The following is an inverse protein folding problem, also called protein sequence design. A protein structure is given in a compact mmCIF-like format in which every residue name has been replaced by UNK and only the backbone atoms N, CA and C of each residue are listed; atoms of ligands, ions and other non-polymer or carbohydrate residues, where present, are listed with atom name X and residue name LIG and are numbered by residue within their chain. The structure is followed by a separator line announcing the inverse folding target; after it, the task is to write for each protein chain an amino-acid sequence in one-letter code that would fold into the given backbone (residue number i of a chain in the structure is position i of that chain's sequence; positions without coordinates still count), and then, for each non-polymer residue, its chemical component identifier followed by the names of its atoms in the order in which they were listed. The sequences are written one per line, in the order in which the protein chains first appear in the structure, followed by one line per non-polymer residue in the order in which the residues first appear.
data_IF_933779466760
#
_entry.id   IF_933779466760
#
_cell.length_a   1.000
_cell.length_b   1.000
_cell.length_c   1.000
_cell.angle_alpha   90.00
_cell.angle_beta   90.00
_cell.angle_gamma   90.00
#
_symmetry.space_group_name_H-M   'P 1'
#
loop_
_entity.id
_entity.type
_entity.pdbx_description
1 polymer ?
#
# COMPACT_ATOMS: atom_id res chain seq x y z
N UNK A 1 11.91 -5.69 9.63
CA UNK A 1 11.52 -6.52 7.95
C UNK A 1 12.12 -5.45 7.42
N UNK A 2 13.19 -5.85 6.47
CA UNK A 2 13.75 -4.88 5.89
C UNK A 2 13.13 -4.88 4.20
N UNK A 3 12.45 -4.10 3.26
CA UNK A 3 11.52 -4.14 1.99
C UNK A 3 12.80 -3.22 1.58
N UNK A 4 13.13 -3.64 0.31
CA UNK A 4 14.00 -3.13 -1.02
C UNK A 4 12.45 -3.26 -2.07
N UNK A 5 12.65 -1.66 -3.16
CA UNK A 5 11.65 -1.90 -3.60
C UNK A 5 12.29 -1.41 -5.16
N UNK A 6 12.21 -2.16 -5.82
CA UNK A 6 12.78 -2.21 -7.54
C UNK A 6 11.71 -2.19 -8.62
N UNK A 7 11.83 -1.84 -9.72
CA UNK A 7 12.60 -1.33 -9.85
C UNK A 7 13.21 0.32 -9.93
N UNK A 8 13.83 1.00 -10.19
CA UNK A 8 14.46 2.37 -10.04
C UNK A 8 13.48 3.20 -11.29
N UNK A 9 13.19 3.74 -10.50
CA UNK A 9 11.70 5.24 -11.44
C UNK A 9 13.16 5.55 -12.12
N UNK A 10 12.70 5.82 -13.79
CA UNK A 10 13.65 6.70 -14.70
C UNK A 10 12.77 7.66 -15.00
N UNK A 11 11.34 7.77 -14.94
CA UNK A 11 10.12 8.75 -15.10
C UNK A 11 10.40 9.71 -14.13
N UNK A 12 10.86 11.59 -13.88
CA UNK A 12 10.20 12.26 -13.09
C UNK A 12 8.90 12.41 -12.44
N UNK A 13 8.24 12.51 -14.06
CA UNK A 13 6.72 12.47 -13.60
C UNK A 13 6.07 11.86 -12.84
N UNK A 14 6.00 10.38 -13.08
CA UNK A 14 5.59 9.09 -12.30
C UNK A 14 6.17 9.05 -10.52
N UNK A 15 7.84 9.44 -10.88
CA UNK A 15 8.39 9.66 -9.25
C UNK A 15 7.70 10.92 -8.51
N UNK A 16 7.54 12.22 -8.90
CA UNK A 16 6.67 12.95 -8.34
C UNK A 16 5.15 12.83 -7.80
N UNK A 17 4.37 11.89 -8.28
CA UNK A 17 3.10 11.81 -8.24
C UNK A 17 3.37 10.70 -7.02
N UNK A 18 4.33 9.69 -7.15
CA UNK A 18 4.09 8.95 -5.78
C UNK A 18 5.22 10.00 -4.11
N UNK A 19 5.92 10.48 -4.45
CA UNK A 19 6.37 11.60 -3.61
C UNK A 19 5.11 12.32 -3.32
N UNK A 20 4.15 13.52 -3.91
CA UNK A 20 2.53 13.65 -3.11
C UNK A 20 1.75 12.31 -2.79
N UNK A 21 1.98 11.59 -3.17
CA UNK A 21 1.18 10.44 -2.78
C UNK A 21 1.82 10.02 -1.17
N UNK A 22 3.12 10.77 -0.93
CA UNK A 22 3.75 10.18 0.31
C UNK A 22 3.84 8.70 0.11
N UNK A 23 4.76 8.38 -0.86
CA UNK A 23 5.16 6.76 -1.38
C UNK A 23 6.68 7.12 -1.79
N UNK A 24 7.73 6.60 -1.18
CA UNK A 24 9.39 6.61 -1.02
C UNK A 24 9.08 5.57 -2.01
N UNK A 25 9.71 5.91 -3.16
CA UNK A 25 10.05 4.79 -4.20
C UNK A 25 11.39 4.86 -5.03
N UNK A 26 11.96 4.31 -5.07
CA UNK A 26 13.81 4.76 -5.84
C UNK A 26 13.97 5.04 -6.72
N UNK A 27 14.97 6.24 -6.92
CA UNK A 27 15.10 7.16 -8.03
C UNK A 27 16.52 7.25 -8.37
N UNK A 28 16.82 6.78 -9.72
CA UNK A 28 17.66 7.16 -10.40
C UNK A 28 17.88 5.36 -10.84
N UNK A 29 19.18 5.38 -12.09
CA UNK A 29 20.13 4.21 -12.16
C UNK A 29 20.81 3.63 -11.44
N UNK A 30 20.31 2.30 -10.69
CA UNK A 30 21.31 1.94 -9.62
C UNK A 30 22.19 0.83 -10.39
N UNK A 31 23.26 1.43 -9.92
CA UNK A 31 24.36 0.64 -9.74
C UNK A 31 25.54 0.03 -10.82
N UNK A 32 27.19 0.78 -10.52
CA UNK A 32 28.01 0.58 -10.87
C UNK A 32 28.41 -0.93 -11.48
N UNK A 33 27.50 -2.43 -10.33
CA UNK A 33 27.95 -3.58 -10.46
C UNK A 33 26.59 -4.46 -11.44
N UNK A 34 25.42 -3.55 -11.96
CA UNK A 34 24.29 -4.01 -13.14
C UNK A 34 25.58 -4.63 -14.53
N UNK A 35 26.37 -3.95 -15.15
CA UNK A 35 26.89 -4.54 -16.15
C UNK A 35 27.45 -5.79 -15.78
N UNK A 36 28.18 -5.99 -14.90
CA UNK A 36 29.07 -7.47 -14.69
C UNK A 36 27.71 -8.11 -13.95
N UNK A 37 26.66 -8.02 -13.76
CA UNK A 37 25.76 -9.27 -13.23
C UNK A 37 24.65 -9.50 -14.89
N UNK A 38 24.66 -8.75 -15.49
CA UNK A 38 24.21 -9.12 -17.02
C UNK A 38 24.89 -9.80 -17.81
N UNK A 39 26.65 -9.61 -17.56
CA UNK A 39 27.31 -10.19 -18.80
C UNK A 39 27.23 -11.72 -17.97
N UNK A 40 26.63 -12.02 -16.19
CA UNK A 40 26.78 -13.15 -16.20
C UNK A 40 25.72 -13.59 -15.91
N UNK A 41 24.26 -13.04 -16.49
CA UNK A 41 23.14 -13.79 -16.88
C UNK A 41 23.37 -13.75 -18.57
N UNK A 42 24.09 -13.22 -19.23
CA UNK A 42 23.75 -13.57 -20.60
C UNK A 42 24.75 -14.82 -20.45
N UNK A 43 25.93 -15.03 -19.84
CA UNK A 43 26.34 -16.26 -19.47
C UNK A 43 26.02 -17.42 -19.07
N UNK A 44 24.82 -17.47 -18.11
CA UNK A 44 24.00 -18.60 -17.90
C UNK A 44 22.86 -18.83 -18.75
N UNK A 45 22.80 -17.86 -19.81
CA UNK A 45 21.47 -17.99 -20.65
C UNK A 45 22.19 -18.89 -21.86
N UNK A 46 23.40 -18.94 -22.52
CA UNK A 46 24.18 -19.89 -23.41
C UNK A 46 24.56 -21.14 -22.59
N UNK A 47 24.62 -21.34 -21.23
CA UNK A 47 24.53 -22.76 -20.87
C UNK A 47 23.19 -23.31 -20.48
N UNK A 48 22.29 -22.72 -20.60
CA UNK A 48 20.80 -22.91 -20.07
C UNK A 48 20.07 -24.09 -21.23
N UNK A 49 19.64 -25.36 -20.90
CA UNK A 49 19.09 -26.20 -21.80
C UNK A 49 17.88 -25.49 -22.58
N UNK A 50 17.23 -24.64 -21.92
CA UNK A 50 15.84 -23.67 -21.75
C UNK A 50 16.47 -23.02 -23.20
N UNK A 51 17.72 -22.57 -23.48
CA UNK A 51 17.93 -21.50 -24.18
C UNK A 51 18.01 -22.38 -25.47
N UNK A 52 17.71 -21.87 -27.01
CA UNK A 52 17.93 -21.97 -28.02
C UNK A 52 18.91 -20.81 -29.01
N UNK A 53 19.97 -20.95 -29.38
CA UNK A 53 21.05 -20.48 -30.01
C UNK A 53 20.10 -19.98 -31.69
N UNK A 54 19.22 -18.77 -31.64
CA UNK A 54 18.73 -18.77 -33.12
C UNK A 54 19.17 -19.06 -34.40
N UNK A 55 19.38 -20.57 -34.90
CA UNK A 55 19.69 -20.75 -36.09
C UNK A 55 18.45 -20.37 -36.66
N UNK A 56 19.35 -19.64 -38.23
CA UNK A 56 19.17 -19.01 -39.15
C UNK A 56 18.28 -20.43 -40.24
N UNK A 57 17.16 -20.52 -40.16
CA UNK A 57 16.40 -21.05 -41.07
C UNK A 57 16.09 -20.55 -42.51
N UNK A 58 16.52 -21.23 -43.36
CA UNK A 58 15.75 -20.61 -44.53
C UNK A 58 14.26 -20.31 -44.29
N UNK A 59 14.19 -19.07 -44.27
CA UNK A 59 12.68 -18.60 -44.45
C UNK A 59 12.13 -18.14 -42.88
N UNK A 60 12.66 -18.10 -42.20
CA UNK A 60 12.15 -17.23 -40.53
C UNK A 60 12.77 -15.64 -41.13
N UNK A 61 11.70 -14.69 -40.93
CA UNK A 61 12.00 -13.05 -40.87
C UNK A 61 13.12 -12.73 -40.27
N UNK A 62 13.48 -11.58 -40.12
CA UNK A 62 14.24 -10.18 -40.07
C UNK A 62 14.20 -10.51 -38.41
N UNK A 63 14.89 -10.98 -37.57
CA UNK A 63 14.61 -10.70 -36.21
C UNK A 63 14.62 -9.40 -35.59
N UNK A 64 14.51 -8.56 -35.16
CA UNK A 64 14.83 -7.53 -34.03
C UNK A 64 16.05 -6.88 -33.40
N UNK A 65 16.67 -5.94 -34.02
CA UNK A 65 17.95 -6.07 -33.73
C UNK A 65 18.20 -6.26 -32.24
N UNK A 66 17.68 -6.13 -31.26
CA UNK A 66 17.89 -6.14 -30.22
C UNK A 66 17.20 -7.56 -29.38
N UNK A 67 17.49 -8.64 -30.31
CA UNK A 67 16.91 -10.12 -29.04
C UNK A 67 18.54 -10.96 -29.15
N UNK A 68 18.71 -10.93 -27.55
CA UNK A 68 19.85 -11.89 -28.09
C UNK A 68 19.77 -13.34 -28.18
N UNK A 69 18.63 -13.95 -27.54
CA UNK A 69 18.18 -15.50 -28.11
C UNK A 69 16.49 -15.62 -27.65
N UNK A 70 16.31 -17.48 -27.87
CA UNK A 70 15.23 -17.25 -27.87
C UNK A 70 15.30 -18.54 -26.35
N UNK A 71 14.37 -18.36 -25.56
CA UNK A 71 14.48 -19.62 -24.57
C UNK A 71 12.81 -20.03 -24.50
N UNK A 72 12.33 -21.63 -24.33
CA UNK A 72 11.60 -22.01 -24.26
C UNK A 72 11.07 -22.41 -22.64
N UNK A 73 9.94 -21.62 -22.57
CA UNK A 73 8.94 -21.45 -21.33
C UNK A 73 8.42 -22.97 -20.92
N UNK A 74 7.22 -23.53 -22.08
CA UNK A 74 6.37 -24.45 -21.51
C UNK A 74 7.26 -25.72 -20.79
N UNK A 75 8.28 -26.45 -21.38
CA UNK A 75 8.85 -27.62 -20.95
C UNK A 75 8.97 -27.48 -19.39
N UNK A 76 9.83 -25.83 -19.18
CA UNK A 76 10.77 -25.74 -17.90
C UNK A 76 9.48 -25.73 -16.63
N UNK A 77 8.17 -25.30 -17.16
CA UNK A 77 6.67 -25.00 -16.51
C UNK A 77 6.30 -26.75 -16.09
N UNK A 78 6.06 -27.80 -17.24
CA UNK A 78 5.69 -28.77 -16.95
C UNK A 78 6.75 -29.54 -16.14
N UNK A 79 7.99 -29.52 -16.35
CA UNK A 79 8.61 -30.12 -15.65
C UNK A 79 9.22 -29.70 -14.66
N UNK A 80 9.02 -28.66 -13.70
CA UNK A 80 9.06 -28.19 -12.42
C UNK A 80 7.39 -28.34 -12.27
N UNK A 81 6.61 -28.06 -12.93
CA UNK A 81 5.34 -28.71 -11.90
C UNK A 81 4.34 -27.32 -11.76
N UNK A 82 5.11 -26.27 -12.32
CA UNK A 82 3.79 -25.09 -11.91
C UNK A 82 2.94 -24.50 -11.90
N UNK A 83 1.77 -24.22 -10.92
CA UNK A 83 1.05 -23.78 -10.95
C UNK A 83 0.67 -22.55 -11.02
N UNK A 84 -0.56 -21.86 -12.04
CA UNK A 84 -1.51 -21.04 -11.38
C UNK A 84 -0.71 -19.78 -13.14
N UNK A 85 0.24 -20.26 -14.24
CA UNK A 85 0.89 -19.50 -15.11
C UNK A 85 0.23 -19.98 -16.44
N UNK A 86 0.07 -18.53 -17.06
CA UNK A 86 -0.71 -18.60 -18.48
C UNK A 86 -0.47 -20.14 -19.76
N UNK A 87 -1.11 -20.59 -19.77
CA UNK A 87 -0.95 -21.79 -20.81
C UNK A 87 -0.46 -21.55 -21.87
N UNK A 88 -0.21 -20.07 -22.39
CA UNK A 88 0.13 -19.62 -23.95
C UNK A 88 1.28 -19.47 -23.49
N UNK A 89 2.38 -19.69 -22.34
CA UNK A 89 3.51 -19.24 -22.02
C UNK A 89 4.71 -20.48 -22.52
N UNK A 90 4.92 -19.88 -24.09
CA UNK A 90 5.57 -21.12 -24.92
C UNK A 90 7.17 -20.77 -25.09
N UNK A 91 7.49 -19.77 -25.93
CA UNK A 91 8.81 -19.35 -26.40
C UNK A 91 8.72 -17.51 -25.50
N UNK A 92 10.01 -17.39 -25.43
CA UNK A 92 10.37 -16.09 -24.89
C UNK A 92 11.68 -15.77 -26.08
N UNK A 93 11.57 -14.07 -26.38
CA UNK A 93 12.39 -13.67 -27.31
C UNK A 93 13.08 -12.72 -25.88
N UNK A 94 14.44 -13.23 -25.82
CA UNK A 94 15.35 -12.52 -24.58
C UNK A 94 15.95 -11.49 -25.39
N UNK A 95 15.68 -9.92 -24.61
CA UNK A 95 16.26 -8.80 -25.30
C UNK A 95 17.19 -8.56 -23.91
N UNK A 96 18.32 -7.44 -23.81
CA UNK A 96 19.44 -6.94 -22.85
C UNK A 96 18.43 -6.17 -22.23
N UNK A 97 17.61 -5.63 -22.25
CA UNK A 97 16.47 -4.69 -21.77
C UNK A 97 16.02 -5.85 -20.27
N UNK A 98 15.33 -6.90 -20.98
CA UNK A 98 15.00 -8.31 -20.00
C UNK A 98 16.25 -8.51 -18.99
N UNK A 99 16.99 -8.79 -19.04
CA UNK A 99 17.99 -9.41 -18.51
C UNK A 99 18.71 -7.90 -17.78
N UNK A 100 18.79 -6.64 -18.04
CA UNK A 100 18.58 -5.78 -17.04
C UNK A 100 17.65 -5.50 -16.04
N UNK A 101 16.48 -5.77 -16.14
CA UNK A 101 15.29 -5.55 -15.28
C UNK A 101 15.69 -6.91 -14.23
N UNK A 102 16.34 -7.57 -15.08
CA UNK A 102 16.76 -9.16 -14.14
C UNK A 102 17.66 -9.29 -13.12
N UNK A 103 18.86 -8.46 -13.63
CA UNK A 103 19.95 -7.65 -12.75
C UNK A 103 19.51 -6.97 -11.79
N UNK A 104 18.76 -6.11 -11.85
CA UNK A 104 18.20 -4.61 -10.84
C UNK A 104 17.44 -5.81 -9.74
N UNK A 105 16.63 -6.72 -9.92
CA UNK A 105 16.35 -7.82 -9.20
C UNK A 105 16.93 -8.86 -8.22
N UNK A 106 18.01 -8.97 -9.03
CA UNK A 106 18.85 -9.85 -8.15
C UNK A 106 19.70 -9.23 -6.99
N UNK A 107 20.33 -7.88 -8.05
CA UNK A 107 20.98 -7.09 -7.12
C UNK A 107 20.04 -6.93 -6.16
N UNK A 108 18.62 -6.58 -6.03
CA UNK A 108 17.77 -6.35 -5.10
C UNK A 108 18.01 -7.35 -3.75
N UNK A 109 17.92 -8.45 -4.19
CA UNK A 109 17.38 -9.62 -2.97
C UNK A 109 19.12 -9.84 -2.79
N UNK A 110 20.27 -9.74 -3.37
CA UNK A 110 21.69 -10.40 -2.42
C UNK A 110 21.43 -8.87 -1.71
N UNK A 111 20.91 -7.55 -1.66
CA UNK A 111 20.86 -6.42 -0.43
C UNK A 111 20.10 -6.79 0.66
N UNK A 112 19.30 -7.45 0.34
CA UNK A 112 18.16 -8.07 1.62
C UNK A 112 18.85 -8.67 2.11
N UNK A 113 19.57 -10.16 1.34
CA UNK A 113 20.05 -10.70 2.38
C UNK A 113 21.27 -10.28 3.44
N UNK A 114 21.78 -9.66 2.48
CA UNK A 114 23.17 -8.74 3.10
C UNK A 114 22.64 -7.97 4.48
N UNK A 115 21.85 -6.94 4.12
CA UNK A 115 21.51 -6.22 5.41
C UNK A 115 20.74 -7.07 6.52
N UNK A 116 20.11 -8.08 6.14
CA UNK A 116 19.66 -9.08 7.04
C UNK A 116 21.01 -9.99 7.74
N UNK A 117 21.86 -10.08 7.23
CA UNK A 117 23.02 -10.40 8.22
C UNK A 117 24.33 -9.44 8.33
N UNK A 118 23.81 -8.36 8.43
CA UNK A 118 25.05 -7.20 8.92
C UNK A 118 25.60 -7.24 10.86
N UNK A 119 25.92 -8.51 10.63
CA UNK A 119 26.39 -8.91 11.97
C UNK A 119 27.85 -10.45 11.68
N UNK A 120 28.04 -10.57 9.97
CA UNK A 120 28.91 -11.46 9.75
C UNK A 120 29.28 -10.95 8.35
N UNK A 121 30.45 -11.26 7.94
CA UNK A 121 30.97 -10.47 6.81
C UNK A 121 31.14 -11.67 5.97
N UNK A 122 30.58 -11.27 4.42
CA UNK A 122 31.78 -11.72 3.27
C UNK A 122 31.17 -13.21 3.30
N UNK A 123 30.18 -13.73 2.34
CA UNK A 123 29.68 -14.97 1.64
C UNK A 123 29.20 -15.06 0.66
N UNK A 124 30.06 -15.79 -0.38
CA UNK A 124 29.11 -16.23 -1.78
C UNK A 124 27.64 -16.68 -1.63
N UNK A 125 26.80 -16.39 -2.52
CA UNK A 125 25.55 -16.70 -2.53
C UNK A 125 25.02 -18.29 -1.96
N UNK A 126 26.23 -19.16 -2.38
CA UNK A 126 26.08 -20.52 -2.50
C UNK A 126 26.04 -20.76 -0.66
N UNK A 127 26.27 -20.06 0.10
CA UNK A 127 26.61 -20.55 1.57
C UNK A 127 25.13 -19.91 2.72
N UNK A 128 24.47 -19.13 1.99
CA UNK A 128 23.38 -18.81 2.86
C UNK A 128 22.02 -19.55 3.29
N UNK A 129 22.19 -20.51 3.91
CA UNK A 129 21.02 -20.98 4.35
C UNK A 129 20.56 -20.87 5.66
N UNK A 130 19.47 -19.77 5.31
CA UNK A 130 18.66 -19.30 6.44
C UNK A 130 17.47 -17.95 6.39
N UNK A 131 17.68 -17.66 5.44
CA UNK A 131 16.80 -16.07 4.80
C UNK A 131 16.72 -16.21 3.66
N UNK A 132 15.24 -16.87 3.03
CA UNK A 132 15.32 -16.51 1.71
C UNK A 132 14.03 -14.82 1.50
N UNK A 133 14.34 -14.32 0.99
CA UNK A 133 13.46 -13.45 0.51
C UNK A 133 11.81 -13.52 -0.30
N UNK A 134 11.10 -12.59 0.37
CA UNK A 134 9.73 -12.74 -0.49
C UNK A 134 9.77 -12.12 -1.40
N UNK A 135 9.51 -12.29 -2.99
CA UNK A 135 9.67 -11.32 -3.82
C UNK A 135 7.81 -11.23 -4.55
N UNK A 136 7.34 -10.10 -4.17
CA UNK A 136 6.09 -9.74 -4.66
C UNK A 136 6.11 -8.53 -5.52
N UNK A 137 5.76 -8.96 -7.00
CA UNK A 137 5.77 -8.24 -8.15
C UNK A 137 4.12 -7.94 -8.28
N UNK A 138 4.22 -6.09 -7.87
CA UNK A 138 3.09 -5.40 -8.43
C UNK A 138 2.84 -5.19 -10.45
N UNK A 139 1.70 -5.86 -10.71
CA UNK A 139 1.33 -5.92 -12.08
C UNK A 139 0.16 -5.36 -12.18
N UNK A 140 0.39 -4.70 -13.01
CA UNK A 140 -0.97 -4.83 -13.98
C UNK A 140 -1.67 -5.63 -14.78
N UNK A 141 -3.02 -5.76 -14.75
CA UNK A 141 -3.60 -7.00 -15.11
C UNK A 141 -3.27 -7.60 -17.04
N UNK A 142 -2.76 -5.96 -17.36
CA UNK A 142 -1.91 -6.16 -18.72
C UNK A 142 -1.10 -6.76 -19.21
N UNK A 143 -0.07 -6.17 -18.03
CA UNK A 143 1.44 -6.83 -18.05
C UNK A 143 1.53 -8.04 -17.76
N UNK A 144 0.60 -8.59 -16.60
CA UNK A 144 0.76 -9.85 -16.00
C UNK A 144 1.49 -10.99 -17.39
N UNK A 145 1.36 -11.50 -18.31
CA UNK A 145 1.91 -12.39 -19.27
C UNK A 145 3.54 -11.77 -19.21
N UNK A 146 3.84 -10.87 -19.61
CA UNK A 146 5.17 -10.63 -19.83
C UNK A 146 5.65 -10.60 -18.29
N UNK A 147 5.46 -10.36 -17.23
CA UNK A 147 5.77 -10.34 -15.80
C UNK A 147 6.39 -12.23 -15.70
N UNK A 148 4.79 -12.84 -15.93
CA UNK A 148 4.97 -14.29 -16.13
C UNK A 148 6.15 -15.13 -16.70
N UNK A 149 6.60 -14.61 -17.98
CA UNK A 149 7.95 -14.30 -19.14
C UNK A 149 9.25 -14.02 -18.01
N UNK A 150 9.02 -13.02 -17.12
CA UNK A 150 10.38 -12.68 -16.72
C UNK A 150 10.68 -13.80 -15.26
N UNK A 151 9.73 -13.97 -14.97
CA UNK A 151 9.72 -14.65 -13.32
C UNK A 151 10.17 -15.78 -14.46
N UNK A 152 9.42 -16.51 -15.24
CA UNK A 152 9.99 -17.97 -15.31
C UNK A 152 11.70 -17.84 -16.10
N UNK A 153 12.47 -16.84 -16.80
CA UNK A 153 13.54 -16.62 -17.39
C UNK A 153 14.70 -16.35 -16.06
N UNK A 154 14.12 -15.84 -14.85
CA UNK A 154 14.62 -15.71 -13.50
C UNK A 154 15.20 -17.17 -12.72
N UNK A 155 13.94 -17.85 -12.87
CA UNK A 155 14.14 -19.32 -12.49
C UNK A 155 14.98 -20.49 -12.92
N UNK A 156 15.11 -20.00 -14.65
CA UNK A 156 15.90 -20.64 -15.21
C UNK A 156 17.04 -20.74 -15.24
N UNK A 157 17.56 -19.38 -15.21
CA UNK A 157 18.69 -18.91 -14.98
C UNK A 157 19.53 -18.80 -13.92
N UNK A 158 19.07 -18.71 -12.72
CA UNK A 158 19.48 -18.90 -11.02
C UNK A 158 18.47 -19.57 -10.47
N UNK A 159 18.36 -20.80 -11.11
CA UNK A 159 17.59 -21.87 -9.89
C UNK A 159 18.06 -21.60 -8.59
N UNK A 160 17.52 -21.74 -7.51
CA UNK A 160 17.38 -21.14 -6.23
C UNK A 160 15.78 -21.08 -5.00
N UNK A 161 16.41 -21.31 -4.24
CA UNK A 161 14.97 -21.36 -3.51
C UNK A 161 14.85 -19.92 -3.33
N UNK A 162 14.63 -18.77 -3.51
CA UNK A 162 15.10 -17.26 -3.73
C UNK A 162 14.01 -17.38 -4.74
N UNK A 163 14.46 -18.12 -6.21
CA UNK A 163 13.38 -17.24 -7.18
C UNK A 163 11.66 -18.15 -6.98
N UNK A 164 11.96 -19.26 -6.10
CA UNK A 164 10.88 -19.69 -5.82
C UNK A 164 9.51 -19.01 -4.74
N UNK A 165 10.12 -18.19 -4.10
CA UNK A 165 9.27 -17.78 -3.44
C UNK A 165 8.28 -15.87 -4.39
N UNK A 166 8.48 -16.18 -5.39
CA UNK A 166 7.77 -14.79 -6.21
C UNK A 166 6.30 -15.13 -6.26
N UNK A 167 5.60 -14.07 -6.53
CA UNK A 167 4.39 -14.26 -6.21
C UNK A 167 3.80 -12.80 -7.34
N UNK A 168 2.74 -12.81 -7.37
CA UNK A 168 1.94 -11.94 -8.15
C UNK A 168 1.08 -11.30 -7.67
N UNK A 169 0.83 -10.28 -7.10
CA UNK A 169 -0.23 -9.08 -7.28
C UNK A 169 -0.78 -8.32 -8.18
N UNK A 170 -1.53 -8.86 -8.77
CA UNK A 170 -2.10 -8.23 -10.29
C UNK A 170 -3.27 -7.41 -10.07
N UNK A 171 -3.61 -5.89 -10.22
CA UNK A 171 -3.94 -5.24 -10.21
C UNK A 171 -4.83 -5.44 -11.39
N UNK A 172 -6.40 -5.04 -11.05
CA UNK A 172 -7.39 -4.45 -12.29
C UNK A 172 -6.90 -2.69 -12.66
N UNK A 173 -7.82 -2.73 -14.30
CA UNK A 173 -7.41 -1.50 -14.89
C UNK A 173 -8.10 -0.24 -14.32
N UNK A 174 -7.56 1.01 -14.11
CA UNK A 174 -8.47 2.28 -13.78
C UNK A 174 -8.80 2.70 -14.98
N UNK A 175 -10.74 3.35 -15.08
CA UNK A 175 -10.98 3.88 -16.13
C UNK A 175 -11.54 4.92 -15.69
N UNK A 176 -11.55 5.99 -16.68
CA UNK A 176 -12.70 7.20 -15.86
C UNK A 176 -13.68 7.32 -16.64
N UNK A 177 -15.22 7.51 -15.86
CA UNK A 177 -16.15 7.97 -16.65
C UNK A 177 -16.24 9.02 -17.44
N UNK A 178 -16.75 8.96 -18.63
CA UNK A 178 -16.70 10.26 -19.94
C UNK A 178 -15.57 10.94 -20.09
N UNK A 179 -14.47 9.83 -20.52
CA UNK A 179 -13.32 10.38 -20.66
C UNK A 179 -13.55 11.67 -21.95
N UNK A 180 -13.22 13.02 -22.02
CA UNK A 180 -12.98 14.13 -22.88
C UNK A 180 -11.93 14.32 -23.24
N UNK A 181 -10.76 13.73 -22.37
CA UNK A 181 -9.12 12.81 -22.81
C UNK A 181 -8.84 12.30 -22.00
N UNK A 182 -7.54 11.79 -22.09
CA UNK A 182 -6.46 10.69 -21.53
C UNK A 182 -6.45 12.03 -20.19
N UNK A 183 -6.53 11.38 -18.78
CA UNK A 183 -6.19 12.32 -18.00
C UNK A 183 -4.90 11.31 -17.17
N UNK A 184 -3.74 12.26 -17.10
CA UNK A 184 -2.63 11.56 -16.35
C UNK A 184 -2.79 11.66 -14.87
N UNK A 185 -1.57 10.75 -14.37
CA UNK A 185 -1.52 10.89 -12.95
C UNK A 185 -1.23 11.92 -12.10
N UNK A 186 -0.69 12.49 -12.39
CA UNK A 186 -0.38 14.06 -12.28
C UNK A 186 -1.54 15.00 -12.05
N UNK A 187 -2.72 15.09 -13.71
CA UNK A 187 -3.21 15.69 -13.48
C UNK A 187 -4.65 15.33 -12.81
N UNK A 188 -4.63 14.06 -12.26
CA UNK A 188 -5.78 13.44 -11.48
C UNK A 188 -5.31 13.98 -10.14
N UNK A 189 -4.16 14.04 -9.80
CA UNK A 189 -3.71 14.60 -8.69
C UNK A 189 -4.11 16.20 -8.18
N UNK A 190 -3.92 16.99 -8.96
CA UNK A 190 -4.31 18.09 -9.31
C UNK A 190 -5.69 18.17 -9.14
N UNK A 191 -6.31 17.98 -9.56
CA UNK A 191 -7.80 17.81 -9.73
C UNK A 191 -8.73 17.69 -8.26
N UNK A 192 -7.74 16.60 -7.79
CA UNK A 192 -8.33 16.08 -6.53
C UNK A 192 -7.95 16.98 -5.44
N UNK A 193 -6.89 17.57 -5.96
CA UNK A 193 -6.32 18.95 -4.59
C UNK A 193 -7.21 20.03 -4.58
N UNK A 194 -7.43 20.60 -5.78
CA UNK A 194 -8.35 21.75 -6.20
C UNK A 194 -9.64 21.13 -5.12
N UNK A 195 -10.42 20.08 -6.09
CA UNK A 195 -11.61 19.96 -5.41
C UNK A 195 -11.35 19.66 -3.72
N UNK A 196 -9.88 19.50 -2.84
CA UNK A 196 -10.59 19.16 -1.54
C UNK A 196 -10.48 21.05 -1.04
N UNK A 197 -9.45 21.87 -1.78
CA UNK A 197 -9.10 23.25 -1.61
C UNK A 197 -10.37 23.67 -1.58
N UNK A 198 -11.40 23.39 -2.70
CA UNK A 198 -12.88 24.35 -3.28
C UNK A 198 -13.67 23.63 -1.90
N UNK A 199 -13.35 22.38 -1.38
CA UNK A 199 -14.57 22.08 -0.23
C UNK A 199 -14.25 22.34 1.17
N UNK A 200 -13.01 23.06 0.76
CA UNK A 200 -12.27 23.55 2.58
C UNK A 200 -12.74 25.18 2.45
N UNK A 201 -12.46 25.48 1.25
CA UNK A 201 -13.20 27.05 1.57
C UNK A 201 -14.43 27.14 1.44
N UNK A 202 -15.29 26.26 0.87
CA UNK A 202 -16.76 26.76 1.36
C UNK A 202 -17.22 25.90 3.01
N UNK A 203 -16.12 25.67 3.76
CA UNK A 203 -16.93 25.00 4.54
C UNK A 203 -16.21 26.29 5.82
N UNK A 204 -14.75 26.44 5.80
CA UNK A 204 -14.47 27.32 6.41
C UNK A 204 -13.96 28.95 6.22
N UNK A 205 -14.96 28.76 4.61
CA UNK A 205 -13.95 30.17 4.31
C UNK A 205 -12.72 30.59 3.61
N UNK A 206 -12.48 31.75 2.98
CA UNK A 206 -11.44 32.24 2.54
C UNK A 206 -10.32 32.21 3.43
N UNK A 207 -9.68 30.71 3.97
CA UNK A 207 -8.11 30.87 4.74
C UNK A 207 -7.21 31.76 3.88
N UNK A 208 -6.81 32.41 4.40
CA UNK A 208 -5.73 33.11 4.18
C UNK A 208 -4.05 32.05 3.66
N UNK A 209 -3.26 31.83 3.17
CA UNK A 209 -2.24 31.49 2.43
C UNK A 209 -1.66 30.62 3.92
N UNK A 210 -1.75 30.07 4.35
CA UNK A 210 -1.44 29.44 5.74
C UNK A 210 -0.95 28.41 5.68
N UNK A 211 0.87 27.96 5.72
CA UNK A 211 1.28 26.78 5.08
C UNK A 211 0.54 25.18 6.38
N UNK A 212 0.35 25.51 7.53
CA UNK A 212 -0.63 24.30 8.19
C UNK A 212 -1.85 23.88 7.14
N UNK A 213 -2.65 25.19 6.56
CA UNK A 213 -3.99 24.82 5.87
C UNK A 213 -3.64 23.91 4.21
N UNK A 214 -2.18 24.69 3.98
CA UNK A 214 -1.58 23.85 2.87
C UNK A 214 -1.55 22.43 2.84
N UNK A 215 -1.01 22.38 4.58
CA UNK A 215 -1.12 20.59 4.58
C UNK A 215 -1.90 19.78 4.65
N UNK A 216 -2.86 20.38 5.53
CA UNK A 216 -4.49 19.70 6.14
C UNK A 216 -5.00 19.31 3.97
N UNK A 217 -4.80 20.07 3.58
CA UNK A 217 -5.17 20.33 2.36
C UNK A 217 -4.30 18.73 1.35
N UNK A 218 -3.47 19.13 1.80
CA UNK A 218 -2.59 17.97 1.13
C UNK A 218 -2.74 16.34 1.85
N UNK A 219 -3.25 16.48 3.13
CA UNK A 219 -3.53 15.10 3.50
C UNK A 219 -4.32 14.48 3.16
N UNK A 220 -5.22 15.68 3.47
CA UNK A 220 -6.97 15.11 2.58
C UNK A 220 -6.77 15.21 1.10
N UNK A 221 -6.07 15.30 0.66
CA UNK A 221 -6.20 15.23 -0.75
C UNK A 221 -5.36 13.35 -0.96
N UNK A 222 -4.27 13.53 -0.32
CA UNK A 222 -4.23 11.89 -0.24
C UNK A 222 -4.68 10.95 0.08
N UNK A 223 -5.52 11.06 1.35
CA UNK A 223 -6.20 10.58 1.92
C UNK A 223 -7.81 10.72 1.38
N UNK A 224 -8.41 11.46 0.45
CA UNK A 224 -9.16 10.75 -0.54
C UNK A 224 -8.53 10.01 -2.06
N UNK A 225 -7.38 10.36 -2.51
CA UNK A 225 -6.87 9.20 -3.48
C UNK A 225 -6.61 8.00 -3.16
N UNK A 226 -6.23 8.05 -2.26
CA UNK A 226 -6.04 6.57 -1.71
C UNK A 226 -6.84 5.12 -1.24
N UNK A 227 -8.16 6.05 -1.00
CA UNK A 227 -9.73 5.80 -0.85
C UNK A 227 -9.96 5.75 -1.65
N UNK A 228 -9.99 6.11 -2.60
CA UNK A 228 -10.53 5.86 -3.88
C UNK A 228 -9.62 4.78 -4.74
N UNK A 229 -9.32 4.55 -4.20
CA UNK A 229 -7.65 3.34 -5.08
C UNK A 229 -7.97 1.82 -4.16
N UNK A 230 -7.76 1.83 -2.86
CA UNK A 230 -7.80 1.21 -2.30
C UNK A 230 -8.90 0.62 -1.49
N UNK A 231 -10.17 0.86 -1.80
CA UNK A 231 -11.58 0.74 -1.42
C UNK A 231 -12.13 -0.39 -1.83
N UNK A 232 -11.45 -0.65 -3.39
CA UNK A 232 -11.53 -1.79 -4.10
C UNK A 232 -10.98 -2.56 -4.21
N UNK A 233 -11.36 -4.15 -4.28
CA UNK A 233 -10.28 -5.30 -4.41
C UNK A 233 -9.48 -4.88 -5.48
N UNK A 234 -8.20 -5.33 -5.18
CA UNK A 234 -6.80 -4.75 -6.20
C UNK A 234 -7.26 -5.68 -6.99
N UNK A 235 -7.76 -7.09 -7.97
CA UNK A 235 -8.30 -7.32 -8.88
C UNK A 235 -9.19 -6.85 -10.07
N UNK A 236 -10.38 -6.13 -9.33
CA UNK A 236 -11.34 -4.99 -9.11
C UNK A 236 -10.97 -4.43 -10.45
N UNK A 237 -11.78 -3.49 -11.83
CA UNK A 237 -11.74 -2.44 -12.00
C UNK A 237 -12.76 -1.22 -11.31
N UNK A 238 -11.38 -0.26 -11.23
CA UNK A 238 -11.72 0.90 -10.95
C UNK A 238 -12.34 1.99 -11.50
N UNK A 239 -13.09 2.34 -11.19
CA UNK A 239 -14.21 3.59 -12.57
C UNK A 239 -13.95 4.83 -11.38
N UNK A 240 -13.16 5.77 -11.84
CA UNK A 240 -12.98 7.03 -11.55
C UNK A 240 -14.07 8.26 -11.99
N UNK A 241 -15.20 8.87 -11.30
CA UNK A 241 -15.69 9.62 -11.32
C UNK A 241 -14.98 11.37 -11.55
N UNK A 242 -14.52 11.78 -12.53
CA UNK A 242 -14.34 13.11 -12.41
C UNK A 242 -14.78 14.29 -12.09
N UNK A 243 -16.23 14.05 -11.90
CA UNK A 243 -17.20 15.05 -11.84
C UNK A 243 -17.99 14.79 -10.43
N UNK A 244 -17.42 13.79 -9.97
CA UNK A 244 -18.45 13.08 -8.42
C UNK A 244 -17.47 14.21 -7.34
N UNK A 245 -18.19 14.95 -6.78
CA UNK A 245 -17.76 15.91 -5.54
C UNK A 245 -18.10 14.92 -4.70
N UNK A 246 -18.35 13.48 -4.73
CA UNK A 246 -18.09 12.65 -3.21
C UNK A 246 -17.14 12.85 -2.46
N UNK A 247 -15.97 12.92 -2.89
CA UNK A 247 -14.99 12.88 -1.93
C UNK A 247 -14.85 14.48 -1.08
N UNK A 248 -16.17 15.24 -1.05
CA UNK A 248 -16.58 16.12 0.01
C UNK A 248 -15.95 15.81 1.27
N UNK A 249 -15.54 16.37 2.35
CA UNK A 249 -15.70 16.21 3.66
C UNK A 249 -17.07 16.00 3.83
N UNK A 250 -17.98 15.44 3.45
CA UNK A 250 -19.59 15.57 4.14
C UNK A 250 -19.70 14.35 3.30
N UNK A 251 -19.02 13.77 2.44
CA UNK A 251 -19.41 12.37 1.79
C UNK A 251 -18.56 11.09 2.71
N UNK A 252 -19.80 10.19 3.72
CA UNK A 252 -19.23 9.30 4.14
C UNK A 252 -19.04 8.17 3.91
N UNK A 253 -18.03 8.31 3.12
CA UNK A 253 -17.39 6.86 2.28
C UNK A 253 -16.03 7.27 1.61
N UNK A 254 -15.99 8.52 2.08
CA UNK A 254 -14.35 9.24 1.55
C UNK A 254 -13.04 8.89 3.04
N UNK A 255 -12.10 8.74 2.37
CA UNK A 255 -10.71 9.12 2.86
C UNK A 255 -11.00 10.67 3.79
N UNK A 256 -11.50 11.49 3.35
CA UNK A 256 -11.89 13.34 4.01
C UNK A 256 -12.48 12.69 4.99
N UNK A 257 -13.39 12.38 5.05
CA UNK A 257 -14.52 11.96 6.50
C UNK A 257 -13.71 11.14 7.53
N UNK A 258 -12.85 10.15 7.01
CA UNK A 258 -12.08 9.20 7.94
C UNK A 258 -11.14 10.17 8.82
N UNK A 259 -10.48 11.43 7.57
CA UNK A 259 -9.34 12.28 8.69
C UNK A 259 -9.96 13.26 9.49
N UNK A 260 -11.54 13.69 8.74
CA UNK A 260 -12.04 14.31 9.72
C UNK A 260 -12.67 14.11 11.26
N UNK A 261 -13.19 12.60 11.08
CA UNK A 261 -13.64 12.17 12.46
C UNK A 261 -11.92 12.38 13.69
N UNK A 262 -10.90 11.74 12.95
CA UNK A 262 -9.46 11.72 13.36
C UNK A 262 -9.16 12.87 14.31
N UNK A 263 -9.59 13.97 13.48
CA UNK A 263 -8.98 15.69 13.79
C UNK A 263 -10.05 16.00 14.59
N UNK A 264 -11.36 15.37 15.02
CA UNK A 264 -12.43 15.65 16.28
C UNK A 264 -11.80 14.84 17.30
N UNK A 265 -11.33 13.81 17.51
CA UNK A 265 -10.44 12.89 18.18
C UNK A 265 -9.37 14.18 18.90
N UNK A 266 -8.83 14.27 18.03
CA UNK A 266 -7.47 14.96 18.62
C UNK A 266 -8.13 16.10 19.07
N UNK A 267 -8.69 16.76 18.65
CA UNK A 267 -9.67 18.38 19.48
C UNK A 267 -10.12 17.95 20.66
N UNK A 268 -11.26 16.84 20.68
CA UNK A 268 -11.20 16.37 21.69
C UNK A 268 -10.57 16.11 23.19
N UNK A 269 -9.79 15.29 22.62
CA UNK A 269 -8.21 15.00 23.68
C UNK A 269 -7.40 16.37 24.21
N UNK A 270 -7.14 17.40 23.18
CA UNK A 270 -6.58 18.85 23.24
C UNK A 270 -7.31 19.78 24.37
N UNK A 271 -8.61 19.26 23.33
CA UNK A 271 -9.78 20.37 24.78
C UNK A 271 -9.80 19.80 26.14
N UNK A 272 -9.30 18.62 26.55
CA UNK A 272 -9.64 17.86 27.43
C UNK A 272 -8.41 18.34 28.52
N UNK A 273 -7.31 17.96 27.82
CA UNK A 273 -5.66 18.13 28.23
C UNK A 273 -5.50 19.69 28.77
N UNK A 274 -5.82 21.04 27.43
CA UNK A 274 -6.27 22.23 28.24
C UNK A 274 -6.77 22.61 29.26
N UNK A 275 -8.27 22.16 29.81
CA UNK A 275 -8.98 21.77 30.63
C UNK A 275 -7.95 21.45 31.75
N UNK A 276 -7.73 20.41 32.19
CA UNK A 276 -5.91 19.32 32.83
C UNK A 276 -5.68 20.51 33.00
N UNK A 277 -4.99 21.17 32.24
CA UNK A 277 -4.04 21.92 32.53
C UNK A 277 -4.23 23.09 33.07
N UNK A 278 -5.54 23.83 33.27
CA UNK A 278 -6.19 25.06 33.73
C UNK A 278 -6.96 24.62 35.15
N UNK A 279 -7.00 23.46 35.58
CA UNK A 279 -7.56 22.81 36.79
C UNK A 279 -9.27 22.63 36.80
N UNK A 280 -9.95 22.95 35.47
CA UNK A 280 -11.12 22.16 35.45
C UNK A 280 -11.55 21.08 35.38
N UNK A 281 -10.88 20.03 34.90
CA UNK A 281 -10.81 18.68 35.06
C UNK A 281 -10.04 18.11 35.56
N UNK A 282 -9.54 16.85 36.67
CA UNK A 282 -8.36 16.30 37.12
C UNK A 282 -7.86 15.19 36.08
N UNK A 283 -6.54 14.84 36.12
CA UNK A 283 -6.47 13.81 35.29
C UNK A 283 -6.94 12.84 35.18
N UNK A 284 -6.89 12.32 34.14
CA UNK A 284 -7.62 11.19 33.57
C UNK A 284 -6.63 9.75 34.48
N UNK A 285 -7.78 8.99 35.20
CA UNK A 285 -6.96 8.03 36.14
C UNK A 285 -6.50 6.83 35.34
N UNK A 286 -5.53 6.01 35.88
CA UNK A 286 -4.90 4.41 35.28
C UNK A 286 -6.34 4.03 35.06
N UNK A 287 -6.46 3.16 33.91
CA UNK A 287 -7.53 2.05 33.38
C UNK A 287 -7.72 1.24 34.14
N UNK A 288 -7.67 0.90 35.76
CA UNK A 288 -7.58 0.13 36.20
C UNK A 288 -8.61 0.52 37.43
N UNK A 289 -8.48 1.98 37.53
CA UNK A 289 -9.28 2.73 38.84
C UNK A 289 -10.66 3.35 38.16
N UNK A 290 -10.90 2.98 36.73
CA UNK A 290 -12.06 3.44 35.79
C UNK A 290 -13.29 2.25 36.14
N UNK A 291 -14.44 2.99 36.64
CA UNK A 291 -15.73 2.04 36.49
C UNK A 291 -16.10 2.28 34.80
N UNK A 292 -15.76 1.14 34.62
CA UNK A 292 -16.46 1.03 32.89
C UNK A 292 -17.78 0.62 32.85
N UNK A 293 -18.44 -0.03 34.36
CA UNK A 293 -19.97 0.20 34.51
C UNK A 293 -20.86 1.47 34.31
N UNK A 294 -20.29 2.48 34.37
CA UNK A 294 -20.94 4.21 33.67
C UNK A 294 -20.93 3.92 32.16
N UNK A 295 -20.39 2.75 31.42
CA UNK A 295 -20.31 2.82 29.96
C UNK A 295 -22.19 2.48 30.10
N UNK A 296 -23.15 2.72 29.29
CA UNK A 296 -24.38 2.31 29.40
C UNK A 296 -25.01 2.81 27.88
N UNK A 297 -24.45 3.43 27.00
CA UNK A 297 -24.98 3.82 25.61
C UNK A 297 -24.88 2.62 24.72
N UNK A 298 -25.41 2.38 23.78
CA UNK A 298 -25.45 1.14 22.94
C UNK A 298 -23.98 2.00 21.76
N UNK A 299 -23.66 2.88 21.79
CA UNK A 299 -22.89 3.09 20.65
C UNK A 299 -21.74 3.41 21.60
N UNK A 300 -21.58 2.91 23.13
CA UNK A 300 -20.38 2.82 23.67
C UNK A 300 -20.06 1.24 23.43
N UNK A 301 -20.78 0.36 23.45
CA UNK A 301 -20.64 -1.11 23.22
C UNK A 301 -20.94 -1.76 21.97
N UNK A 302 -21.40 -1.05 21.13
CA UNK A 302 -21.18 -0.94 19.20
C UNK A 302 -19.79 -0.59 18.62
N UNK A 303 -19.32 0.41 19.38
CA UNK A 303 -17.61 0.72 19.51
C UNK A 303 -16.60 -0.44 19.98
N UNK A 304 -16.96 -0.76 21.05
CA UNK A 304 -16.44 -1.71 21.53
C UNK A 304 -15.77 -2.85 20.70
N UNK A 305 -17.46 -4.03 20.78
CA UNK A 305 -17.64 -4.97 20.11
C UNK A 305 -17.06 -5.26 18.56
N UNK A 306 -17.40 -4.30 17.90
CA UNK A 306 -16.99 -4.20 16.50
C UNK A 306 -16.25 -3.43 15.66
N UNK A 307 -15.47 -2.69 16.74
CA UNK A 307 -13.98 -2.17 16.21
C UNK A 307 -13.02 -2.33 17.27
N UNK A 308 -12.97 -2.27 18.81
CA UNK A 308 -11.96 -2.12 19.49
C UNK A 308 -11.58 -3.73 19.32
N UNK A 309 -12.57 -4.80 19.53
CA UNK A 309 -12.00 -6.13 20.14
C UNK A 309 -11.35 -6.99 18.64
N UNK A 310 -12.12 -6.32 17.55
CA UNK A 310 -11.78 -7.42 16.23
C UNK A 310 -10.99 -7.06 15.54
N UNK A 311 -10.28 -5.53 15.72
CA UNK A 311 -9.50 -5.02 15.12
C UNK A 311 -8.12 -5.90 14.88
N UNK A 312 -7.64 -6.38 15.58
CA UNK A 312 -6.21 -7.23 15.52
C UNK A 312 -6.52 -8.42 14.51
N UNK A 313 -7.69 -9.26 14.80
CA UNK A 313 -7.60 -10.08 13.59
C UNK A 313 -7.99 -9.40 11.90
N UNK A 314 -8.97 -8.01 12.25
CA UNK A 314 -8.96 -7.66 10.82
C UNK A 314 -8.02 -6.78 10.59
N UNK A 315 -6.65 -6.52 10.88
CA UNK A 315 -5.82 -5.79 10.45
C UNK A 315 -4.73 -7.43 10.13
N UNK A 316 -4.87 -8.66 11.05
CA UNK A 316 -4.06 -9.93 10.71
C UNK A 316 -4.79 -10.24 9.09
N UNK A 317 -5.79 -10.00 8.88
CA UNK A 317 -6.51 -10.89 7.33
C UNK A 317 -6.20 -9.53 6.40
N UNK A 318 -5.93 -8.82 6.77
CA UNK A 318 -5.66 -7.94 5.73
C UNK A 318 -4.22 -8.02 4.93
N UNK A 319 -3.12 -8.31 6.31
CA UNK A 319 -2.01 -8.11 5.85
C UNK A 319 -0.95 -9.43 5.70
N UNK A 320 -2.01 -10.58 5.74
CA UNK A 320 -1.48 -11.91 5.28
C UNK A 320 -1.78 -12.00 4.08
N UNK A 321 -0.36 -11.96 3.82
CA UNK A 321 0.52 -12.82 2.70
C UNK A 321 -0.23 -13.95 2.38
N UNK A 322 -0.76 -14.95 1.68
CA UNK A 322 -1.16 -16.36 1.62
C UNK A 322 -0.17 -16.77 2.09
N UNK A 323 -0.77 -17.98 2.45
CA UNK A 323 0.94 -19.51 3.03
C UNK A 323 1.40 -20.00 1.40
N UNK A 324 2.78 -20.42 1.73
CA UNK A 324 3.28 -21.01 0.40
C UNK A 324 2.17 -21.92 -0.37
N UNK A 325 1.33 -21.15 -1.20
CA UNK A 325 0.74 -22.38 -2.24
C UNK A 325 1.07 -22.23 -3.62
N UNK A 326 1.52 -23.79 -3.96
CA UNK A 326 1.52 -23.35 -5.13
C UNK A 326 1.08 -23.04 -6.70
N UNK A 327 0.14 -21.88 -6.37
CA UNK A 327 0.02 -20.93 -7.07
C UNK A 327 1.00 -19.55 -7.10
N UNK A 328 1.07 -18.61 -8.40
CA UNK A 328 2.22 -17.72 -7.99
C UNK A 328 1.09 -16.50 -7.93
N UNK A 329 -0.30 -16.64 -8.09
CA UNK A 329 -0.98 -14.88 -7.88
C UNK A 329 -1.38 -14.79 -6.12
N UNK A 330 -1.47 -13.92 -5.83
CA UNK A 330 -1.27 -13.68 -3.93
C UNK A 330 -2.62 -12.52 -4.22
N UNK A 331 -3.14 -11.87 -3.32
CA UNK A 331 -4.03 -11.05 -2.79
C UNK A 331 -3.68 -10.06 -1.53
N UNK A 332 -4.19 -8.64 -1.77
CA UNK A 332 -4.30 -7.96 -0.73
C UNK A 332 -5.43 -7.26 -0.76
N UNK A 333 -6.03 -7.45 0.62
CA UNK A 333 -7.59 -6.95 1.34
C UNK A 333 -7.51 -5.32 1.37
N UNK A 334 -6.81 -4.65 0.98
CA UNK A 334 -6.87 -2.91 1.28
C UNK A 334 -8.13 -2.34 1.58
N UNK A 335 -9.08 -3.29 0.97
CA UNK A 335 -10.73 -2.81 0.87
C UNK A 335 -10.94 -2.97 2.42
N UNK A 336 -10.97 -4.29 3.11
CA UNK A 336 -11.22 -4.63 3.74
C UNK A 336 -10.86 -3.46 5.07
N UNK A 337 -9.70 -2.90 5.03
CA UNK A 337 -9.08 -1.73 6.09
C UNK A 337 -9.74 -0.37 5.57
N UNK A 338 -10.10 -0.34 4.21
CA UNK A 338 -10.77 0.90 4.13
C UNK A 338 -12.10 0.90 3.76
N UNK A 339 -12.59 0.23 4.32
CA UNK A 339 -14.05 -0.63 4.72
C UNK A 339 -14.43 -0.72 6.30
N UNK A 340 -13.56 -0.74 6.65
CA UNK A 340 -13.48 -0.74 8.72
C UNK A 340 -13.26 0.52 8.91
N UNK A 341 -12.01 1.50 8.56
CA UNK A 341 -12.51 2.53 8.66
C UNK A 341 -13.42 3.63 8.46
N UNK A 342 -14.01 3.33 7.06
CA UNK A 342 -15.56 4.32 6.98
C UNK A 342 -16.45 3.33 7.67
N UNK A 343 -16.54 2.72 8.30
CA UNK A 343 -17.87 2.07 9.03
C UNK A 343 -17.50 2.57 10.56
N UNK A 344 -16.04 2.55 11.20
CA UNK A 344 -15.58 3.05 12.53
C UNK A 344 -16.08 4.33 12.26
N UNK A 345 -15.73 5.27 11.51
CA UNK A 345 -16.22 6.56 11.23
C UNK A 345 -17.58 7.18 11.17
N UNK A 346 -18.56 6.19 10.36
CA UNK A 346 -19.72 6.78 10.56
C UNK A 346 -20.33 6.13 11.86
N UNK A 347 -20.04 4.91 12.75
CA UNK A 347 -20.71 4.97 14.04
C UNK A 347 -19.90 5.76 14.89
N UNK A 348 -18.49 5.89 14.76
CA UNK A 348 -17.96 7.03 15.77
C UNK A 348 -18.81 8.68 15.70
N UNK A 349 -18.58 9.17 14.78
CA UNK A 349 -19.57 10.30 14.69
C UNK A 349 -21.02 9.95 14.62
N UNK A 350 -21.63 9.10 14.69
CA UNK A 350 -23.20 8.92 15.48
C UNK A 350 -22.83 8.99 16.87
N UNK A 351 -22.04 8.19 17.60
CA UNK A 351 -22.18 8.23 18.86
C UNK A 351 -21.75 9.85 19.33
N UNK A 352 -21.02 10.26 18.42
CA UNK A 352 -20.20 11.83 19.04
C UNK A 352 -21.41 12.53 19.20
N UNK A 353 -22.31 12.51 18.16
CA UNK A 353 -22.74 13.52 18.15
C UNK A 353 -23.99 13.47 18.99
N UNK A 354 -24.71 12.48 19.56
CA UNK A 354 -25.32 12.28 20.56
C UNK A 354 -24.95 12.35 22.14
N UNK A 355 -23.71 11.69 22.17
CA UNK A 355 -23.10 11.48 23.77
C UNK A 355 -22.15 13.06 23.93
N UNK A 356 -22.45 13.49 25.23
CA UNK A 356 -21.75 14.52 25.47
C UNK A 356 -20.31 13.82 25.80
N UNK A 357 -19.32 13.96 25.89
CA UNK A 357 -17.96 13.57 26.11
C UNK A 357 -17.57 13.96 27.29
N UNK A 358 -17.32 15.48 26.88
CA UNK A 358 -16.16 16.87 27.81
C UNK A 358 -17.90 17.64 28.34
N UNK A 359 -18.42 17.13 29.51
CA UNK A 359 -19.55 17.85 30.06
C UNK A 359 -19.41 18.89 31.41
N UNK A 360 -20.35 19.19 32.22
CA UNK A 360 -19.99 20.43 32.82
C UNK A 360 -18.69 19.79 34.08
N UNK A 361 -18.13 20.06 34.31
CA UNK A 361 -16.85 19.90 35.73
C UNK A 361 -17.49 19.28 37.03
N UNK A 362 -18.54 18.34 37.35
CA UNK A 362 -18.89 18.11 38.70
C UNK A 362 -18.96 16.83 38.50
N UNK A 363 -17.99 16.55 39.92
CA UNK A 363 -17.32 15.36 40.25
C UNK A 363 -18.31 14.18 40.07
N UNK A 364 -19.53 13.91 40.41
CA UNK A 364 -20.34 13.32 40.16
C UNK A 364 -20.50 12.48 38.46
N UNK A 365 -20.34 13.49 37.68
CA UNK A 365 -20.08 12.90 36.31
C UNK A 365 -18.55 12.34 35.87
N UNK A 366 -17.89 12.51 36.62
CA UNK A 366 -16.01 12.26 36.17
C UNK A 366 -15.83 11.00 35.71
N UNK A 367 -16.13 9.95 36.35
CA UNK A 367 -16.18 8.51 36.25
C UNK A 367 -17.54 8.00 34.54
N UNK A 368 -18.19 8.77 34.54
CA UNK A 368 -18.35 8.63 33.24
C UNK A 368 -17.51 9.11 32.03
N UNK A 369 -17.35 9.97 32.20
CA UNK A 369 -16.66 10.79 31.12
C UNK A 369 -15.30 10.33 31.11
N UNK A 370 -14.76 9.92 32.42
CA UNK A 370 -13.27 9.10 32.21
C UNK A 370 -13.86 7.94 31.93
N UNK A 371 -14.37 7.05 31.55
CA UNK A 371 -14.75 5.57 31.29
C UNK A 371 -14.94 6.09 29.88
N UNK A 372 -15.42 7.35 29.36
CA UNK A 372 -15.83 7.47 27.94
C UNK A 372 -14.45 8.04 26.92
N UNK A 373 -13.67 8.85 27.53
CA UNK A 373 -12.63 9.29 27.33
C UNK A 373 -11.25 8.11 27.06
N UNK A 374 -11.80 7.26 27.94
CA UNK A 374 -10.56 5.99 28.02
C UNK A 374 -11.14 5.10 26.32
N UNK A 375 -12.47 4.58 26.46
CA UNK A 375 -12.80 4.27 25.47
C UNK A 375 -12.51 4.98 24.31
N UNK A 376 -12.87 6.01 23.66
CA UNK A 376 -12.02 7.11 23.04
C UNK A 376 -10.87 6.86 22.25
N UNK A 377 -10.05 7.26 23.67
CA UNK A 377 -8.53 6.59 23.65
C UNK A 377 -8.05 5.53 22.82
N UNK A 378 -8.84 4.75 22.94
CA UNK A 378 -8.18 3.04 22.17
C UNK A 378 -9.16 3.42 20.68
N UNK A 379 -10.45 3.65 21.00
CA UNK A 379 -10.65 4.29 18.91
C UNK A 379 -9.49 5.13 18.40
N UNK A 380 -9.08 6.10 19.04
CA UNK A 380 -7.78 6.87 18.32
C UNK A 380 -6.96 6.10 18.00
N UNK A 381 -6.51 5.21 19.24
CA UNK A 381 -5.53 4.23 18.53
C UNK A 381 -5.40 3.64 17.62
N UNK A 382 -6.81 2.62 17.84
CA UNK A 382 -7.04 1.89 16.63
C UNK A 382 -7.42 2.38 15.09
N UNK A 383 -7.77 3.91 15.26
CA UNK A 383 -8.00 4.64 13.70
C UNK A 383 -6.54 4.78 13.34
N UNK A 384 -5.20 5.59 14.33
CA UNK A 384 -4.25 5.52 13.92
C UNK A 384 -3.30 4.29 13.50
N UNK A 385 -3.99 3.44 13.92
CA UNK A 385 -3.06 1.78 13.58
C UNK A 385 -3.59 1.63 12.04
N UNK A 386 -5.04 1.56 11.90
CA UNK A 386 -5.37 1.48 10.56
C UNK A 386 -5.03 2.20 9.42
N UNK A 387 -4.85 3.35 9.99
CA UNK A 387 -4.58 4.72 8.84
C UNK A 387 -2.86 4.47 8.36
N UNK A 388 -2.44 4.27 9.14
CA UNK A 388 -0.45 4.31 9.34
C UNK A 388 -0.35 2.96 8.37
N UNK A 389 -1.48 1.89 7.75
CA UNK A 389 -1.16 0.96 6.70
C UNK A 389 -1.06 1.63 6.03
N UNK A 390 -1.77 2.36 5.60
CA UNK A 390 -2.41 2.98 4.26
C UNK A 390 -1.29 4.31 4.38
N UNK A 391 -0.52 4.42 4.52
CA UNK A 391 0.94 5.64 4.85
C UNK A 391 0.26 6.75 5.08
N UNK A 392 -0.83 7.08 5.81
CA UNK A 392 -1.67 7.75 6.27
C UNK A 392 -1.74 8.36 7.53
N UNK A 393 -1.05 9.71 7.74
CA UNK A 393 -1.08 9.98 9.27
C UNK A 393 -2.76 10.94 9.64
N UNK A 394 -2.55 10.68 10.95
CA UNK A 394 -3.99 11.23 11.04
C UNK A 394 -4.23 12.72 11.30
N UNK A 395 -4.83 13.31 11.26
CA UNK A 395 -4.90 15.12 10.76
C UNK A 395 -4.97 15.39 12.71
N UNK A 396 -4.37 16.13 13.07
CA UNK A 396 -4.54 16.60 14.45
C UNK A 396 -5.51 18.07 14.48
N UNK A 397 -5.98 18.52 13.27
CA UNK A 397 -7.24 19.59 13.52
C UNK A 397 -7.76 19.66 12.23
N UNK A 398 -9.04 20.18 12.02
CA UNK A 398 -9.54 20.42 10.77
C UNK A 398 -10.33 21.54 10.46
#
# INVERSE_FOLDING_TARGET
VGVRLVPALAEEGSLKVLQQLRVDWPSGSGGLALPDTVSALKRALGQSPCAATWEQGPGTGVLPEDVICTVHLRSFVEQQGLVGYDPNLDVLLVTEGKLRSLAELQQAVLQCTVSNLAGTACLSLSQCQGSCCNIVHVVSCEEEFQQQQLDLLWRILDPGPHTALQKHLVCGPVKVTNPSSPIGADQYFQLRKRQMYEASVMKYGELAQDQAWTEVIDTLTVAAIRFEMLSTAHQSQITLDLEDSSISTKGTKSGAFVMYNCARLATLFDTYQRAVERGTYPPLPPASELNFSCLREEGEWLLLFNYLLPFPEVLQQAAQLPPSSKGIRITANTETVCKFLIQLSMDFSSYYNRVHILGEPFPHLFDQMFARLQLLGAVRDVFHSALATLHLPPLSQI
#
